data_IF_672894025733
#
_entry.id   IF_672894025733
#
_cell.length_a   1.000
_cell.length_b   1.000
_cell.length_c   1.000
_cell.angle_alpha   90.00
_cell.angle_beta   90.00
_cell.angle_gamma   90.00
#
_symmetry.space_group_name_H-M   'P 1'
#
loop_
_entity.id
_entity.type
_entity.pdbx_description
1 polymer ?
#
# COMPACT_ATOMS: atom_id res chain seq x y z
N UNK A 1 15.39 -3.43 -80.20
CA UNK A 1 14.83 -2.57 -80.91
C UNK A 1 15.67 -2.87 -82.16
N UNK A 2 16.91 -2.37 -82.50
CA UNK A 2 17.46 -2.63 -84.11
C UNK A 2 17.39 -4.18 -84.20
N UNK A 3 17.43 -4.64 -83.14
CA UNK A 3 17.88 -6.53 -83.64
C UNK A 3 16.44 -6.83 -84.37
N UNK A 4 15.01 -6.40 -84.21
CA UNK A 4 14.05 -6.81 -84.64
C UNK A 4 13.61 -5.97 -86.52
N UNK A 5 14.41 -4.71 -86.35
CA UNK A 5 14.42 -4.10 -87.29
C UNK A 5 15.21 -4.45 -88.76
N UNK A 6 15.88 -4.82 -88.04
CA UNK A 6 17.20 -5.88 -89.43
C UNK A 6 16.44 -6.49 -89.65
N UNK A 7 15.59 -7.84 -88.79
CA UNK A 7 15.15 -8.94 -89.58
C UNK A 7 13.89 -8.44 -90.51
N UNK A 8 13.04 -7.02 -90.22
CA UNK A 8 11.74 -6.68 -90.81
C UNK A 8 12.68 -6.39 -92.25
N UNK A 9 13.61 -5.97 -92.39
CA UNK A 9 14.29 -4.79 -93.60
C UNK A 9 14.88 -6.51 -94.24
N UNK A 10 14.91 -7.14 -93.79
CA UNK A 10 15.39 -8.47 -94.68
C UNK A 10 14.40 -9.01 -95.28
N UNK A 11 13.37 -9.44 -94.58
CA UNK A 11 12.07 -9.89 -95.18
C UNK A 11 11.21 -8.62 -96.50
N UNK A 12 11.66 -7.10 -96.39
CA UNK A 12 11.09 -6.54 -97.00
C UNK A 12 11.85 -6.28 -98.94
N UNK A 13 13.34 -6.45 -98.57
CA UNK A 13 14.18 -6.98 -99.11
C UNK A 13 14.16 -8.18 -99.93
N UNK A 14 13.92 -9.52 -99.52
CA UNK A 14 13.13 -10.73 -100.18
C UNK A 14 11.94 -10.42 -100.90
N UNK A 15 10.90 -9.66 -100.44
CA UNK A 15 9.96 -9.44 -100.36
C UNK A 15 9.59 -9.16 -102.31
N UNK A 16 10.47 -7.57 -102.21
CA UNK A 16 10.96 -6.41 -103.51
C UNK A 16 11.80 -7.20 -104.49
N UNK A 17 12.88 -8.13 -104.36
CA UNK A 17 13.23 -9.22 -105.10
C UNK A 17 12.47 -10.18 -105.59
N UNK A 18 11.37 -10.78 -105.02
CA UNK A 18 10.26 -11.59 -105.11
C UNK A 18 9.34 -10.92 -106.60
N UNK A 19 8.54 -9.63 -105.92
CA UNK A 19 7.88 -8.89 -106.55
C UNK A 19 8.51 -8.47 -108.11
N UNK A 20 9.82 -7.99 -108.04
CA UNK A 20 10.62 -7.96 -109.45
C UNK A 20 10.69 -8.61 -110.27
N UNK A 21 10.91 -10.14 -109.98
CA UNK A 21 11.27 -11.81 -110.24
C UNK A 21 9.89 -11.98 -110.63
N UNK A 22 9.03 -11.41 -110.22
CA UNK A 22 7.65 -11.90 -110.62
C UNK A 22 7.37 -10.75 -112.27
N UNK A 23 7.25 -9.40 -111.89
CA UNK A 23 7.04 -8.40 -112.79
C UNK A 23 7.72 -8.73 -113.98
N UNK A 24 8.95 -9.13 -114.39
CA UNK A 24 10.40 -9.36 -115.61
C UNK A 24 9.82 -11.02 -116.01
N UNK A 25 10.10 -11.95 -115.28
CA UNK A 25 10.56 -12.97 -115.78
C UNK A 25 9.09 -14.42 -115.05
N UNK A 26 8.49 -13.79 -115.80
CA UNK A 26 6.99 -14.99 -116.26
C UNK A 26 6.32 -15.87 -116.84
N UNK A 27 7.23 -15.93 -117.71
CA UNK A 27 7.40 -17.14 -118.82
C UNK A 27 7.52 -18.35 -118.50
N UNK A 28 8.75 -18.47 -117.79
CA UNK A 28 9.50 -19.62 -117.21
C UNK A 28 8.77 -20.34 -115.85
N UNK A 29 8.35 -21.69 -115.91
CA UNK A 29 7.41 -22.43 -114.47
C UNK A 29 8.25 -22.34 -113.57
N UNK A 30 9.37 -23.23 -114.28
CA UNK A 30 10.84 -23.36 -113.14
C UNK A 30 11.12 -22.62 -112.99
N UNK A 31 11.18 -21.25 -113.13
CA UNK A 31 12.00 -20.07 -112.34
C UNK A 31 11.14 -19.80 -111.58
N UNK A 32 10.04 -19.47 -111.32
CA UNK A 32 9.01 -19.60 -109.99
C UNK A 32 8.94 -20.77 -109.62
N UNK A 33 8.91 -21.98 -109.90
CA UNK A 33 9.14 -22.80 -108.57
C UNK A 33 10.33 -22.78 -107.79
N UNK A 34 11.26 -22.39 -108.32
CA UNK A 34 12.85 -22.07 -107.30
C UNK A 34 12.73 -20.83 -106.67
N UNK A 35 11.87 -19.55 -106.95
CA UNK A 35 11.78 -18.28 -105.88
C UNK A 35 10.56 -18.79 -105.01
N UNK A 36 10.05 -19.65 -105.29
CA UNK A 36 8.65 -19.76 -104.45
C UNK A 36 9.45 -20.82 -103.59
N UNK A 37 10.46 -21.79 -103.84
CA UNK A 37 10.68 -22.74 -103.03
C UNK A 37 11.83 -21.66 -101.34
N UNK A 38 12.65 -20.71 -102.80
CA UNK A 38 13.85 -20.15 -101.60
C UNK A 38 12.78 -18.85 -100.76
N UNK A 39 11.86 -18.17 -100.83
CA UNK A 39 10.89 -17.58 -100.14
C UNK A 39 10.21 -18.35 -99.10
N UNK A 40 9.70 -20.04 -99.32
CA UNK A 40 9.83 -20.57 -98.27
C UNK A 40 10.10 -20.83 -97.10
N UNK A 41 12.12 -21.31 -97.66
CA UNK A 41 12.70 -21.07 -97.03
C UNK A 41 13.08 -19.91 -96.03
N UNK A 42 13.46 -18.77 -96.89
CA UNK A 42 13.55 -17.81 -96.03
C UNK A 42 12.55 -17.05 -95.23
N UNK A 43 10.98 -17.93 -95.16
CA UNK A 43 9.86 -17.37 -94.44
C UNK A 43 10.54 -18.27 -93.06
N UNK A 44 10.81 -19.64 -93.40
CA UNK A 44 10.67 -19.81 -92.20
C UNK A 44 12.29 -19.80 -91.44
N UNK A 45 13.49 -19.57 -92.09
CA UNK A 45 14.45 -19.06 -91.61
C UNK A 45 14.09 -17.80 -90.69
N UNK A 46 13.38 -17.01 -91.28
CA UNK A 46 12.78 -15.44 -90.12
C UNK A 46 12.00 -15.66 -89.27
N UNK A 47 11.12 -16.65 -89.27
CA UNK A 47 10.15 -17.12 -88.16
C UNK A 47 10.76 -17.73 -87.39
N UNK A 48 12.34 -18.56 -87.56
CA UNK A 48 13.03 -18.98 -86.47
C UNK A 48 13.75 -17.85 -85.61
N UNK A 49 14.09 -17.02 -86.62
CA UNK A 49 15.06 -15.85 -86.23
C UNK A 49 14.11 -15.29 -84.70
N UNK A 50 12.77 -14.59 -85.37
CA UNK A 50 12.06 -13.77 -84.67
C UNK A 50 11.48 -14.45 -83.59
N UNK A 51 11.61 -15.79 -83.38
CA UNK A 51 11.41 -16.64 -82.32
C UNK A 51 11.82 -17.03 -81.17
N UNK A 52 13.34 -17.06 -81.71
CA UNK A 52 14.87 -16.82 -80.96
C UNK A 52 15.30 -15.57 -80.32
N UNK A 53 15.26 -14.60 -80.99
CA UNK A 53 14.93 -13.29 -80.33
C UNK A 53 14.17 -12.88 -79.31
N UNK A 54 12.64 -12.92 -79.41
CA UNK A 54 11.78 -12.21 -78.56
C UNK A 54 12.31 -13.44 -77.53
N UNK A 55 12.53 -14.57 -77.50
CA UNK A 55 13.10 -15.46 -75.98
C UNK A 55 14.05 -15.40 -75.40
N UNK A 56 14.86 -14.60 -76.27
CA UNK A 56 15.94 -13.64 -75.58
C UNK A 56 16.43 -12.62 -74.62
N UNK A 57 14.93 -12.22 -75.20
CA UNK A 57 14.47 -10.48 -75.01
C UNK A 57 13.77 -11.04 -73.33
N UNK A 58 12.89 -11.93 -74.01
CA UNK A 58 11.89 -12.54 -72.56
C UNK A 58 12.58 -13.00 -70.98
N UNK A 59 13.87 -13.60 -71.91
CA UNK A 59 14.90 -14.38 -70.53
C UNK A 59 15.52 -13.23 -69.72
N UNK A 60 15.86 -12.55 -70.91
CA UNK A 60 16.83 -11.15 -70.18
C UNK A 60 16.16 -10.39 -68.92
N UNK A 61 14.89 -9.90 -69.51
CA UNK A 61 13.91 -9.23 -68.92
C UNK A 61 13.34 -9.88 -67.85
N UNK A 62 13.24 -11.19 -67.33
CA UNK A 62 12.64 -12.16 -66.37
C UNK A 62 14.19 -11.99 -65.41
N UNK A 63 15.10 -11.94 -66.01
CA UNK A 63 16.55 -12.33 -65.14
C UNK A 63 16.62 -10.74 -64.50
N UNK A 64 16.51 -9.50 -64.95
CA UNK A 64 16.29 -8.63 -64.48
C UNK A 64 15.63 -8.33 -63.46
N UNK A 65 14.33 -8.53 -63.73
CA UNK A 65 13.66 -8.44 -62.76
C UNK A 65 13.78 -9.80 -61.38
N UNK A 66 14.09 -10.77 -61.44
CA UNK A 66 14.64 -12.03 -60.50
C UNK A 66 15.88 -10.80 -59.85
N UNK A 67 16.50 -10.30 -60.36
CA UNK A 67 18.15 -10.09 -59.73
C UNK A 67 17.27 -8.48 -58.89
N UNK A 68 16.33 -7.52 -59.49
CA UNK A 68 15.72 -6.86 -59.02
C UNK A 68 15.09 -6.98 -57.68
N UNK A 69 14.13 -8.44 -58.15
CA UNK A 69 13.43 -9.18 -56.92
C UNK A 69 14.29 -9.42 -55.22
N UNK A 70 15.44 -10.32 -55.59
CA UNK A 70 16.54 -10.52 -54.76
C UNK A 70 16.66 -9.44 -54.11
N UNK A 71 17.66 -8.64 -54.98
CA UNK A 71 18.01 -6.93 -54.39
C UNK A 71 16.81 -6.18 -53.19
N UNK A 72 15.84 -6.55 -53.67
CA UNK A 72 14.61 -5.58 -53.33
C UNK A 72 14.22 -6.71 -51.46
N UNK A 73 14.51 -7.70 -51.33
CA UNK A 73 14.18 -8.64 -50.80
C UNK A 73 15.66 -8.08 -49.26
N UNK A 74 17.11 -8.34 -49.75
CA UNK A 74 17.62 -7.60 -49.40
C UNK A 74 17.99 -6.49 -48.65
N UNK A 75 17.46 -5.26 -49.16
CA UNK A 75 17.21 -4.32 -48.68
C UNK A 75 16.07 -4.39 -47.73
N UNK A 76 15.17 -4.66 -48.04
CA UNK A 76 14.01 -4.65 -46.59
C UNK A 76 14.27 -6.15 -45.39
N UNK A 77 15.03 -6.96 -45.77
CA UNK A 77 15.64 -7.53 -45.00
C UNK A 77 16.40 -6.58 -43.70
N UNK A 78 17.70 -5.84 -44.64
CA UNK A 78 18.37 -4.93 -43.66
C UNK A 78 17.77 -3.85 -43.11
N UNK A 79 16.75 -3.40 -43.61
CA UNK A 79 16.09 -2.14 -43.02
C UNK A 79 15.02 -3.02 -41.48
N UNK A 80 14.60 -3.62 -41.85
CA UNK A 80 13.77 -4.71 -40.98
C UNK A 80 14.51 -4.86 -40.26
N UNK A 81 15.95 -5.16 -39.84
CA UNK A 81 17.26 -5.66 -38.87
C UNK A 81 17.83 -4.19 -38.38
N UNK A 82 17.48 -3.22 -39.23
CA UNK A 82 18.08 -2.10 -38.13
C UNK A 82 17.07 -1.31 -37.42
N UNK A 83 15.99 -1.95 -37.90
CA UNK A 83 14.44 -1.01 -36.82
C UNK A 83 14.67 -1.90 -35.81
N UNK A 84 14.97 -3.41 -36.09
CA UNK A 84 14.66 -4.10 -34.95
C UNK A 84 15.87 -3.77 -33.61
N UNK A 85 17.24 -3.60 -34.50
CA UNK A 85 18.07 -3.13 -33.76
C UNK A 85 17.88 -1.58 -32.95
N UNK A 86 17.59 -1.04 -33.94
CA UNK A 86 16.78 0.95 -32.65
C UNK A 86 15.82 0.69 -31.96
N UNK A 87 14.75 -0.33 -32.18
CA UNK A 87 13.66 -0.87 -30.99
C UNK A 87 14.26 -1.55 -29.81
N UNK A 88 15.37 -2.17 -30.49
CA UNK A 88 16.14 -3.21 -29.15
C UNK A 88 16.48 -1.63 -28.50
N UNK A 89 17.32 -0.89 -28.82
CA UNK A 89 18.13 0.01 -27.99
C UNK A 89 16.98 1.07 -27.12
N UNK A 90 16.05 1.25 -27.63
CA UNK A 90 14.91 1.71 -27.29
C UNK A 90 14.08 1.25 -26.42
N UNK A 91 14.15 0.19 -26.26
CA UNK A 91 13.76 -0.45 -25.08
C UNK A 91 14.47 -0.80 -23.96
N UNK A 92 15.84 -1.15 -23.88
CA UNK A 92 17.22 -1.03 -23.58
C UNK A 92 16.65 0.37 -23.09
N UNK A 93 17.20 1.74 -23.49
CA UNK A 93 16.49 3.24 -22.86
C UNK A 93 15.65 3.01 -21.91
N UNK A 94 14.64 2.84 -22.46
CA UNK A 94 13.02 2.79 -21.61
C UNK A 94 12.99 2.14 -20.02
N UNK A 95 14.32 0.57 -20.30
CA UNK A 95 13.89 -0.18 -18.90
C UNK A 95 14.83 0.25 -18.18
N UNK A 96 15.77 0.71 -18.54
CA UNK A 96 17.11 1.86 -18.06
C UNK A 96 16.34 2.98 -17.25
N UNK A 97 15.51 3.74 -17.58
CA UNK A 97 14.46 4.69 -16.95
C UNK A 97 13.58 4.06 -16.31
N UNK A 98 12.69 3.20 -16.39
CA UNK A 98 12.54 2.45 -15.56
C UNK A 98 13.02 2.00 -14.17
N UNK A 99 13.91 1.34 -14.34
CA UNK A 99 14.62 0.92 -13.09
C UNK A 99 14.99 2.19 -12.48
N UNK A 100 15.71 3.30 -13.10
CA UNK A 100 15.90 4.31 -11.98
C UNK A 100 15.06 4.94 -11.47
N UNK A 101 13.77 5.07 -12.30
CA UNK A 101 12.38 5.41 -11.61
C UNK A 101 12.02 4.93 -10.14
N UNK A 102 11.97 3.45 -10.42
CA UNK A 102 11.95 2.64 -9.31
C UNK A 102 12.68 2.72 -8.26
N UNK A 103 14.44 3.00 -8.19
CA UNK A 103 15.07 3.23 -7.82
C UNK A 103 14.30 4.82 -6.55
N UNK A 104 14.53 5.96 -7.60
CA UNK A 104 13.54 6.50 -6.95
C UNK A 104 12.90 6.67 -6.18
N UNK A 105 11.91 6.06 -6.74
CA UNK A 105 10.50 5.70 -5.91
C UNK A 105 10.46 5.20 -4.62
N UNK A 106 11.85 3.76 -4.36
CA UNK A 106 12.06 3.22 -3.53
C UNK A 106 12.86 4.03 -2.70
N UNK A 107 13.60 4.58 -2.40
CA UNK A 107 13.89 5.47 -1.76
C UNK A 107 13.18 6.58 -1.30
N UNK A 108 12.22 7.48 -2.08
CA UNK A 108 11.59 8.37 -1.35
C UNK A 108 10.48 7.59 -0.66
N UNK A 109 10.29 6.32 -1.13
CA UNK A 109 8.95 5.59 0.41
C UNK A 109 10.15 5.37 1.54
N UNK A 110 11.20 5.20 1.65
CA UNK A 110 12.06 4.65 2.46
C UNK A 110 12.28 6.28 3.38
N UNK A 111 12.56 6.68 2.79
CA UNK A 111 12.58 8.34 3.60
C UNK A 111 11.07 8.68 4.34
N UNK A 112 10.20 8.63 3.65
CA UNK A 112 8.89 8.41 4.24
C UNK A 112 8.83 7.54 5.44
N UNK A 113 8.78 6.25 5.24
CA UNK A 113 8.85 5.53 6.18
C UNK A 113 9.93 5.94 7.30
N UNK A 114 11.21 6.52 7.35
CA UNK A 114 11.81 6.62 8.21
C UNK A 114 11.16 7.91 8.94
N UNK A 115 10.73 9.67 8.47
CA UNK A 115 10.11 10.65 8.87
C UNK A 115 8.66 10.40 9.55
N UNK A 116 8.01 9.31 9.06
CA UNK A 116 6.33 8.67 9.96
C UNK A 116 6.89 8.05 11.18
N UNK A 117 8.19 7.15 10.84
CA UNK A 117 8.78 6.47 11.98
C UNK A 117 8.97 7.34 12.93
N UNK A 118 9.95 8.63 13.01
CA UNK A 118 10.60 9.69 13.35
C UNK A 118 8.93 10.17 14.19
N UNK A 119 8.25 11.07 13.70
CA UNK A 119 7.01 11.47 13.88
C UNK A 119 6.09 10.84 14.86
N UNK A 120 5.85 9.30 14.51
CA UNK A 120 5.65 8.31 15.49
C UNK A 120 5.98 8.46 16.45
N UNK A 121 7.25 8.39 17.06
CA UNK A 121 8.11 8.48 18.25
C UNK A 121 7.58 9.92 19.23
N UNK A 122 7.86 10.43 18.23
CA UNK A 122 7.89 12.10 18.94
C UNK A 122 6.05 12.16 19.62
N UNK A 123 5.32 11.59 18.95
CA UNK A 123 3.82 11.94 18.94
C UNK A 123 3.94 11.23 20.00
N UNK A 124 4.39 9.53 20.38
CA UNK A 124 4.43 8.47 21.36
C UNK A 124 5.09 9.47 22.59
N UNK A 125 6.29 10.00 22.95
CA UNK A 125 6.52 11.09 23.84
C UNK A 125 5.46 12.24 24.37
N UNK A 126 5.24 12.47 23.27
CA UNK A 126 4.36 13.98 23.81
C UNK A 126 2.92 13.16 24.09
N UNK A 127 2.56 12.06 24.00
CA UNK A 127 1.44 11.08 24.40
C UNK A 127 1.55 10.50 26.05
N UNK A 128 2.91 10.37 25.63
CA UNK A 128 3.47 9.58 26.94
C UNK A 128 3.73 10.62 28.45
N UNK A 129 4.32 12.11 27.56
CA UNK A 129 4.20 13.44 28.94
C UNK A 129 2.88 13.78 29.44
N UNK A 130 1.40 13.75 27.93
CA UNK A 130 0.47 13.94 28.48
C UNK A 130 0.37 12.94 29.52
N UNK A 131 0.14 12.25 29.32
CA UNK A 131 -0.47 10.68 30.14
C UNK A 131 0.28 10.89 31.28
N UNK A 132 1.36 11.14 31.26
CA UNK A 132 2.23 11.35 32.81
C UNK A 132 1.84 12.29 33.74
N UNK A 133 1.51 13.91 32.96
CA UNK A 133 0.40 15.19 33.50
C UNK A 133 -0.64 14.67 33.83
N UNK A 134 -1.53 13.93 33.09
CA UNK A 134 -2.75 13.59 33.68
C UNK A 134 -2.67 12.44 34.45
N UNK A 135 -1.78 11.47 34.45
CA UNK A 135 -1.71 10.20 35.78
C UNK A 135 -1.59 11.31 37.26
N UNK A 136 -0.11 12.25 36.90
CA UNK A 136 0.32 13.01 38.28
C UNK A 136 -0.74 14.12 38.44
N UNK A 137 -1.95 14.15 37.67
CA UNK A 137 -3.12 15.44 38.33
C UNK A 137 -4.05 14.82 38.71
N UNK A 138 -4.45 13.09 38.51
CA UNK A 138 -5.27 12.11 39.43
C UNK A 138 -4.55 11.68 40.79
N UNK A 139 -3.34 11.48 40.92
CA UNK A 139 -2.57 11.25 41.95
C UNK A 139 -3.26 12.33 43.34
N UNK A 140 -2.95 13.40 42.18
CA UNK A 140 -2.39 14.74 43.13
C UNK A 140 -4.09 15.18 43.58
N UNK A 141 -5.25 14.47 42.69
CA UNK A 141 -6.51 15.31 43.20
C UNK A 141 -6.98 13.90 44.29
N UNK A 142 -6.68 12.41 44.17
CA UNK A 142 -6.34 11.43 45.19
C UNK A 142 -5.82 11.66 46.48
N UNK A 143 -4.73 12.26 46.59
CA UNK A 143 -3.81 13.01 47.90
C UNK A 143 -4.45 13.94 48.37
N UNK A 144 -4.98 14.90 47.54
CA UNK A 144 -6.10 16.14 48.34
C UNK A 144 -7.41 15.83 48.80
N UNK A 145 -7.99 14.94 48.28
CA UNK A 145 -9.09 14.35 48.77
C UNK A 145 -8.84 13.39 50.08
N UNK A 146 -7.73 12.56 49.80
CA UNK A 146 -7.60 11.38 51.34
C UNK A 146 -6.85 12.92 52.26
N UNK A 147 -6.13 14.01 52.40
CA UNK A 147 -5.79 14.72 53.10
C UNK A 147 -7.07 15.61 53.55
N UNK A 148 -8.40 16.26 52.96
CA UNK A 148 -9.02 16.75 53.30
C UNK A 148 -10.08 16.07 54.35
N UNK A 149 -10.38 14.67 53.67
CA UNK A 149 -11.29 13.72 54.38
C UNK A 149 -9.82 13.31 56.07
N UNK A 150 -9.17 13.32 56.25
CA UNK A 150 -8.01 13.50 57.19
C UNK A 150 -8.69 14.76 57.73
N UNK A 151 -8.08 15.51 57.68
CA UNK A 151 -8.59 17.02 58.27
C UNK A 151 -9.83 17.30 58.87
N UNK A 152 -11.03 16.72 58.24
CA UNK A 152 -12.38 16.46 58.74
C UNK A 152 -12.32 15.49 60.02
N UNK A 153 -11.67 14.68 59.96
CA UNK A 153 -11.96 13.67 60.96
C UNK A 153 -10.65 14.04 61.96
N UNK A 154 -10.07 14.74 62.22
CA UNK A 154 -9.02 15.20 62.98
C UNK A 154 -10.18 16.43 63.56
N UNK A 155 -10.58 17.37 63.11
CA UNK A 155 -11.14 18.56 63.79
C UNK A 155 -12.46 18.06 64.13
N UNK A 156 -13.57 16.56 63.78
CA UNK A 156 -14.69 16.54 64.50
C UNK A 156 -13.97 15.86 65.91
N UNK A 157 -12.80 15.19 65.53
CA UNK A 157 -12.32 14.91 67.08
C UNK A 157 -12.01 15.66 68.24
N UNK A 158 -11.02 16.93 67.53
CA UNK A 158 -11.11 18.18 68.29
C UNK A 158 -12.62 18.57 68.95
N UNK A 159 -13.64 18.52 67.88
CA UNK A 159 -15.10 18.78 68.79
C UNK A 159 -14.76 17.93 70.02
N UNK A 160 -15.46 16.69 69.96
CA UNK A 160 -15.59 15.43 70.51
C UNK A 160 -15.11 15.84 72.06
N UNK A 161 -13.61 15.57 71.79
CA UNK A 161 -12.76 15.89 72.88
C UNK A 161 -12.86 17.39 73.60
N UNK A 162 -13.35 18.36 73.14
CA UNK A 162 -13.91 19.91 73.56
C UNK A 162 -14.96 19.47 74.36
N UNK A 163 -16.05 19.00 73.86
CA UNK A 163 -16.78 18.79 74.41
C UNK A 163 -16.86 18.06 75.57
N UNK A 164 -16.35 17.01 75.81
CA UNK A 164 -15.98 15.71 76.87
C UNK A 164 -15.24 17.13 77.88
N UNK A 165 -14.36 17.19 77.65
CA UNK A 165 -13.52 18.27 78.71
C UNK A 165 -14.77 19.24 79.27
N UNK A 166 -15.53 20.40 78.34
CA UNK A 166 -16.36 21.27 78.99
C UNK A 166 -17.47 20.59 79.52
N UNK A 167 -17.91 18.86 79.38
CA UNK A 167 -18.78 18.15 80.37
C UNK A 167 -18.53 18.05 81.26
N UNK A 168 -17.11 17.00 81.34
CA UNK A 168 -16.18 16.59 82.72
C UNK A 168 -16.41 17.56 83.54
N UNK A 169 -15.37 19.35 82.95
CA UNK A 169 -15.74 20.35 84.31
C UNK A 169 -16.91 21.12 84.41
N UNK A 170 -18.00 20.86 83.89
CA UNK A 170 -18.82 21.19 83.84
C UNK A 170 -20.07 20.27 85.15
N UNK A 171 -19.70 19.46 84.76
CA UNK A 171 -20.39 18.50 86.06
C UNK A 171 -19.25 17.72 87.18
N UNK A 172 -18.33 18.15 87.32
CA UNK A 172 -17.49 19.02 88.39
C UNK A 172 -18.25 19.81 89.14
N UNK A 173 -18.09 21.31 88.02
CA UNK A 173 -18.54 22.60 89.41
C UNK A 173 -19.99 22.54 89.44
N UNK A 174 -20.94 21.67 88.60
CA UNK A 174 -22.77 21.59 89.03
C UNK A 174 -22.77 20.58 90.28
N UNK A 175 -22.04 19.65 90.70
CA UNK A 175 -22.05 18.82 91.65
C UNK A 175 -21.59 19.22 92.94
N UNK A 176 -20.36 20.67 92.96
CA UNK A 176 -20.37 21.11 93.98
C UNK A 176 -21.22 22.17 94.21
N UNK A 177 -22.20 22.61 93.52
CA UNK A 177 -22.97 23.78 93.80
C UNK A 177 -24.49 23.07 94.03
N UNK A 178 -24.73 21.76 93.22
CA UNK A 178 -25.80 20.87 94.10
C UNK A 178 -25.38 20.86 95.61
N UNK A 179 -24.18 20.04 96.01
CA UNK A 179 -23.92 20.22 97.66
C UNK A 179 -24.03 21.18 98.56
N UNK A 180 -23.54 22.58 97.88
CA UNK A 180 -23.71 23.73 98.38
C UNK A 180 -25.39 23.56 98.54
N UNK A 181 -26.32 23.33 98.26
CA UNK A 181 -27.36 23.71 98.14
C UNK A 181 -28.39 22.77 99.04
N UNK A 182 -27.24 21.00 99.33
CA UNK A 182 -28.15 20.40 99.96
C UNK A 182 -27.63 20.64 101.61
N UNK A 183 -26.79 21.14 101.56
CA UNK A 183 -26.14 21.32 102.86
C UNK A 183 -26.95 22.18 103.73
N UNK A 184 -27.64 23.48 103.06
CA UNK A 184 -28.63 24.26 103.42
C UNK A 184 -30.24 23.60 103.55
N UNK A 185 -30.43 22.50 103.33
CA UNK A 185 -31.55 21.88 103.40
C UNK A 185 -31.77 20.95 104.48
N UNK A 186 -30.62 20.10 104.57
CA UNK A 186 -30.68 18.92 105.73
C UNK A 186 -30.26 19.64 106.88
N UNK A 187 -29.40 20.79 107.03
CA UNK A 187 -29.10 21.15 108.26
C UNK A 187 -31.20 21.34 109.45
N UNK A 188 -31.96 21.03 108.22
CA UNK A 188 -33.51 21.58 109.17
C UNK A 188 -34.56 20.32 109.47
N UNK A 189 -33.60 19.22 109.74
CA UNK A 189 -34.64 18.59 110.18
C UNK A 189 -34.00 17.29 110.63
N UNK A 190 -34.33 17.01 111.97
CA UNK A 190 -34.75 16.25 113.16
C UNK A 190 -33.18 15.68 114.33
N UNK A 191 -33.58 16.21 115.49
CA UNK A 191 -33.34 15.70 116.38
C UNK A 191 -34.84 15.96 116.89
N UNK A 192 -35.63 14.85 117.66
CA UNK A 192 -35.63 14.53 119.11
C UNK A 192 -35.37 13.11 118.68
N UNK A 193 -34.71 11.48 119.71
CA UNK A 193 -35.24 11.60 121.39
C UNK A 193 -36.14 10.72 121.46
N UNK A 194 -35.95 9.63 122.17
CA UNK A 194 -35.32 9.05 122.96
C UNK A 194 -35.79 7.90 123.28
N UNK A 195 -35.16 6.41 123.74
CA UNK A 195 -35.45 5.23 123.57
C UNK A 195 -36.70 4.77 124.70
N UNK A 196 -37.62 3.67 124.15
CA UNK A 196 -37.88 2.53 124.67
C UNK A 196 -37.25 0.82 124.57
N UNK A 197 -36.87 0.27 125.03
CA UNK A 197 -36.78 -1.11 125.52
C UNK A 197 -37.55 -2.17 124.80
N UNK A 198 -36.94 -3.56 124.36
CA UNK A 198 -36.19 -4.39 124.98
C UNK A 198 -37.58 -5.37 125.08
N UNK A 199 -36.94 -7.01 124.70
CA UNK A 199 -37.66 -8.36 125.25
C UNK A 199 -38.28 -8.64 123.75
N UNK A 200 -38.11 -9.32 123.02
CA UNK A 200 -38.07 -10.96 123.09
C UNK A 200 -37.35 -12.17 121.65
N UNK A 201 -36.25 -12.25 121.74
CA UNK A 201 -35.79 -13.62 122.25
C UNK A 201 -36.92 -14.55 121.99
N UNK A 202 -36.89 -15.52 120.79
CA UNK A 202 -35.65 -16.48 120.51
C UNK A 202 -36.18 -17.89 119.84
N UNK A 203 -35.49 -18.18 118.47
CA UNK A 203 -35.26 -19.37 118.31
C UNK A 203 -34.03 -19.55 117.02
N UNK A 204 -32.82 -20.11 117.75
CA UNK A 204 -31.83 -21.36 116.63
C UNK A 204 -32.06 -21.20 115.42
N UNK A 205 -31.25 -21.52 114.07
CA UNK A 205 -29.64 -22.06 114.40
C UNK A 205 -30.14 -23.63 113.91
N UNK A 206 -29.15 -24.16 112.85
CA UNK A 206 -28.67 -23.87 111.25
C UNK A 206 -28.43 -24.80 110.88
N UNK A 207 -27.47 -24.63 109.23
CA UNK A 207 -26.84 -25.44 109.14
C UNK A 207 -25.42 -25.22 107.87
N UNK A 208 -24.66 -25.97 107.76
CA UNK A 208 -23.57 -25.88 107.06
C UNK A 208 -23.46 -25.88 105.78
N UNK A 209 -22.42 -25.16 104.99
CA UNK A 209 -21.63 -25.85 103.86
C UNK A 209 -21.51 -26.10 102.72
N UNK A 210 -20.98 -26.19 101.65
CA UNK A 210 -19.98 -27.23 101.14
C UNK A 210 -19.50 -26.37 99.90
N UNK A 211 -18.14 -25.65 99.85
CA UNK A 211 -17.05 -26.22 99.11
C UNK A 211 -17.87 -26.51 97.30
N UNK A 212 -16.51 -26.48 96.29
CA UNK A 212 -15.30 -26.70 96.08
C UNK A 212 -14.67 -25.89 95.36
N UNK A 213 -13.39 -25.93 94.90
CA UNK A 213 -12.37 -25.70 93.27
C UNK A 213 -13.12 -26.11 92.24
N UNK A 214 -11.91 -25.94 90.80
CA UNK A 214 -10.54 -25.75 90.76
C UNK A 214 -10.81 -24.88 89.10
N UNK A 215 -9.41 -24.64 88.92
CA UNK A 215 -8.18 -24.83 87.69
C UNK A 215 -9.15 -24.56 86.38
#
# INVERSE_FOLDING_TARGET
MLKFLFGIIVIQLVTAITVMAALNWLLDPQFIAVVVLFSLIMAVLAAFWFVYIGRDLHKNELQKMQELHAFERERILLNAEREKANIKEERSKLQEQHAREREMILLAAEREKATIALQSYRNQEKEIRKAHAKANFKAGVICTVAAAAGGVLIFSQLITVGMMVLIASGSGLAGYMARARYERLSSDKRLPGDEIKLIENQATIPAHLEKRHEK
#
